data_IF_551718451951
#
_entry.id   IF_551718451951
#
_cell.length_a   1.000
_cell.length_b   1.000
_cell.length_c   1.000
_cell.angle_alpha   90.00
_cell.angle_beta   90.00
_cell.angle_gamma   90.00
#
_symmetry.space_group_name_H-M   'P 1'
#
loop_
_entity.id
_entity.type
_entity.pdbx_description
1 polymer ?
#
# COMPACT_ATOMS: atom_id res chain seq x y z
N UNK A 1 5.20 0.41 -18.31
CA UNK A 1 4.74 2.13 -18.72
C UNK A 1 5.28 2.69 -19.79
N UNK A 2 6.59 2.52 -19.91
CA UNK A 2 7.12 3.08 -21.26
C UNK A 2 6.66 2.46 -22.33
N UNK A 3 6.09 0.88 -22.54
CA UNK A 3 5.82 0.08 -23.32
C UNK A 3 4.54 0.66 -24.15
N UNK A 4 3.42 1.14 -23.20
CA UNK A 4 2.66 1.81 -23.49
C UNK A 4 2.47 2.91 -24.09
N UNK A 5 3.27 4.08 -23.76
CA UNK A 5 3.31 5.42 -24.13
C UNK A 5 3.99 5.02 -25.55
N UNK A 6 4.94 4.08 -26.16
CA UNK A 6 5.41 3.64 -27.37
C UNK A 6 4.26 3.22 -28.25
N UNK A 7 2.97 2.78 -28.09
CA UNK A 7 2.26 1.70 -29.07
C UNK A 7 1.89 2.85 -29.36
N UNK A 8 1.42 2.88 -31.14
CA UNK A 8 0.44 2.90 -32.12
C UNK A 8 -1.24 3.36 -31.72
N UNK A 9 -1.77 4.16 -31.47
CA UNK A 9 -3.10 4.71 -30.90
C UNK A 9 -3.57 4.59 -29.61
N UNK A 10 -2.29 4.80 -28.85
CA UNK A 10 -2.36 4.98 -27.45
C UNK A 10 -2.02 6.70 -27.26
N UNK A 11 -3.49 7.27 -26.54
CA UNK A 11 -3.71 8.77 -26.90
C UNK A 11 -3.89 9.23 -24.77
N UNK A 12 -3.82 8.42 -24.21
CA UNK A 12 -3.51 8.66 -22.86
C UNK A 12 -3.33 7.60 -21.65
N UNK A 13 -3.13 8.13 -20.29
CA UNK A 13 -3.03 6.72 -19.73
C UNK A 13 -2.94 7.85 -18.44
N UNK A 14 -4.23 7.30 -17.57
CA UNK A 14 -4.31 7.40 -16.11
C UNK A 14 -4.22 6.10 -15.45
N UNK A 15 -3.34 6.25 -14.06
CA UNK A 15 -2.66 5.24 -13.38
C UNK A 15 -3.48 5.86 -11.97
N UNK A 16 -4.22 4.59 -11.77
CA UNK A 16 -4.76 4.26 -10.30
C UNK A 16 -4.02 3.31 -9.05
N UNK A 17 -2.77 3.51 -8.64
CA UNK A 17 -1.75 2.76 -7.92
C UNK A 17 -2.63 2.36 -6.82
N UNK A 18 -3.68 2.68 -6.39
CA UNK A 18 -4.04 2.14 -5.05
C UNK A 18 -5.24 1.52 -5.69
N UNK A 19 -5.64 1.43 -6.66
CA UNK A 19 -6.56 0.38 -7.57
C UNK A 19 -5.77 -0.67 -8.64
N UNK A 20 -4.66 -0.35 -8.36
CA UNK A 20 -3.74 -1.18 -9.42
C UNK A 20 -4.07 -1.39 -11.20
N UNK A 21 -4.95 0.05 -11.16
CA UNK A 21 -5.48 -0.02 -12.44
C UNK A 21 -4.62 1.00 -13.57
N UNK A 22 -4.86 0.73 -14.63
CA UNK A 22 -4.97 1.83 -15.63
C UNK A 22 -6.08 1.91 -16.49
N UNK A 23 -6.50 3.12 -16.83
CA UNK A 23 -7.39 4.07 -17.79
C UNK A 23 -6.21 4.31 -19.11
N UNK A 24 -6.79 3.54 -20.28
CA UNK A 24 -6.27 3.63 -21.55
C UNK A 24 -7.13 4.53 -22.79
N UNK A 25 -7.08 5.43 -22.43
CA UNK A 25 -7.61 6.44 -23.85
C UNK A 25 -6.59 5.89 -25.28
N UNK A 26 -7.53 5.40 -26.30
CA UNK A 26 -7.12 5.06 -27.33
C UNK A 26 -7.83 5.14 -28.38
N UNK A 27 -7.17 5.29 -29.58
CA UNK A 27 -7.74 5.26 -30.85
C UNK A 27 -8.00 3.67 -31.51
N UNK A 28 -9.29 3.38 -31.39
CA UNK A 28 -9.69 2.04 -32.15
C UNK A 28 -9.23 1.73 -33.73
N UNK A 29 -9.13 2.37 -34.14
CA UNK A 29 -8.78 2.09 -35.69
C UNK A 29 -7.30 2.08 -35.51
N UNK A 30 -6.29 1.93 -34.19
CA UNK A 30 -5.02 1.47 -34.24
C UNK A 30 -4.90 0.50 -33.52
N UNK A 31 -5.58 -0.08 -32.60
CA UNK A 31 -5.39 -0.86 -31.48
C UNK A 31 -6.25 -1.22 -30.77
N UNK A 32 -6.16 -1.74 -30.07
CA UNK A 32 -7.73 -2.76 -29.48
C UNK A 32 -7.16 -2.91 -27.83
N UNK A 33 -8.18 -3.31 -27.35
CA UNK A 33 -7.79 -3.76 -25.50
C UNK A 33 -7.31 -4.94 -25.95
N UNK A 34 -7.43 -5.75 -26.25
CA UNK A 34 -6.19 -7.45 -26.43
C UNK A 34 -4.78 -7.02 -26.60
N UNK A 35 -4.37 -6.01 -27.36
CA UNK A 35 -3.22 -5.63 -28.15
C UNK A 35 -2.91 -5.22 -26.95
N UNK A 36 -3.40 -4.07 -26.24
CA UNK A 36 -3.10 -3.63 -24.66
C UNK A 36 -2.32 -4.28 -23.95
N UNK A 37 -3.24 -5.35 -23.47
CA UNK A 37 -2.82 -5.92 -22.59
C UNK A 37 -1.49 -7.40 -23.00
N UNK A 38 -1.85 -7.92 -24.42
CA UNK A 38 -0.41 -8.32 -25.17
C UNK A 38 0.87 -7.46 -24.95
N UNK A 39 0.75 -6.47 -24.90
CA UNK A 39 1.58 -5.52 -25.02
C UNK A 39 2.72 -5.42 -23.10
N UNK A 40 1.38 -4.89 -22.39
CA UNK A 40 1.58 -5.52 -20.83
C UNK A 40 2.29 -6.61 -20.60
N UNK A 41 1.56 -7.44 -21.06
CA UNK A 41 2.33 -9.01 -20.73
C UNK A 41 3.55 -9.46 -21.22
N UNK A 42 3.95 -8.73 -22.40
CA UNK A 42 5.20 -9.08 -23.16
C UNK A 42 6.10 -8.57 -22.08
N UNK A 43 6.14 -7.35 -21.35
CA UNK A 43 7.01 -6.42 -20.33
C UNK A 43 7.31 -7.91 -19.07
N UNK A 44 6.45 -8.93 -18.83
CA UNK A 44 6.81 -10.36 -17.89
C UNK A 44 6.60 -9.42 -16.52
N UNK A 45 6.14 -8.34 -16.92
CA UNK A 45 5.93 -7.39 -14.86
C UNK A 45 4.30 -7.47 -14.96
N UNK A 46 3.91 -7.60 -15.24
CA UNK A 46 1.89 -7.40 -15.73
C UNK A 46 1.34 -8.47 -15.52
N UNK A 47 0.23 -8.81 -15.36
CA UNK A 47 -0.75 -9.84 -16.00
C UNK A 47 -1.75 -8.82 -15.92
N UNK A 48 -2.42 -8.34 -16.72
CA UNK A 48 -3.91 -7.06 -17.08
C UNK A 48 -4.47 -8.25 -17.26
N UNK A 49 -5.77 -7.71 -16.80
CA UNK A 49 -7.02 -7.96 -16.66
C UNK A 49 -8.24 -7.30 -17.10
N UNK A 50 -8.98 -7.58 -17.70
CA UNK A 50 -10.47 -6.09 -17.91
C UNK A 50 -10.76 -5.58 -16.17
N UNK A 51 -11.09 -4.42 -15.80
CA UNK A 51 -11.49 -3.95 -14.47
C UNK A 51 -12.82 -4.42 -14.60
N UNK A 52 -12.91 -5.24 -13.52
CA UNK A 52 -13.98 -5.25 -12.83
C UNK A 52 -14.02 -4.57 -11.43
N UNK A 53 -15.67 -3.64 -11.43
CA UNK A 53 -15.41 -3.06 -10.17
C UNK A 53 -16.15 -3.22 -8.81
N UNK A 54 -16.69 -4.58 -9.05
CA UNK A 54 -16.68 -5.54 -8.30
C UNK A 54 -15.59 -6.48 -7.70
N UNK A 55 -14.59 -6.52 -8.44
CA UNK A 55 -14.11 -7.33 -7.77
C UNK A 55 -12.89 -6.72 -5.96
N UNK A 56 -12.94 -7.56 -5.55
CA UNK A 56 -12.37 -6.98 -4.34
C UNK A 56 -10.99 -6.88 -4.19
N UNK A 57 -10.81 -5.45 -4.61
CA UNK A 57 -9.18 -5.16 -4.39
C UNK A 57 -8.38 -4.57 -2.96
N UNK A 58 -8.30 -6.03 -2.08
CA UNK A 58 -7.43 -5.33 -0.89
C UNK A 58 -5.96 -4.68 -0.99
N UNK A 59 -6.12 -4.08 0.08
CA UNK A 59 -4.91 -3.18 0.06
C UNK A 59 -4.78 -3.21 1.53
N UNK A 60 -3.71 -2.65 2.14
CA UNK A 60 -3.02 -2.51 3.60
C UNK A 60 -2.64 -1.17 3.97
N UNK A 61 -2.76 -0.45 4.86
CA UNK A 61 -2.09 0.37 4.92
C UNK A 61 -1.73 0.32 6.66
N UNK A 62 -0.28 0.71 7.49
CA UNK A 62 -0.19 1.31 8.52
C UNK A 62 -0.28 2.77 8.73
N UNK A 63 -0.29 3.10 10.03
CA UNK A 63 -0.41 3.97 10.12
C UNK A 63 -0.20 4.37 11.68
N UNK A 64 1.12 5.71 12.36
CA UNK A 64 1.36 5.49 13.57
C UNK A 64 0.30 7.31 13.86
N UNK A 65 -0.28 6.83 14.88
CA UNK A 65 -1.41 8.11 15.60
C UNK A 65 -0.56 8.28 16.77
N UNK A 66 0.27 9.34 17.39
CA UNK A 66 0.67 9.40 18.63
C UNK A 66 -0.33 10.08 19.58
N UNK A 67 -1.81 10.50 19.02
CA UNK A 67 -2.47 11.07 20.19
C UNK A 67 -3.19 9.47 20.58
N UNK A 68 -3.33 8.63 20.02
CA UNK A 68 -4.19 7.00 20.59
C UNK A 68 -3.13 6.80 22.11
N UNK A 69 -3.51 7.22 23.29
CA UNK A 69 -2.86 6.69 24.23
C UNK A 69 -3.47 5.66 24.93
N UNK A 70 -4.89 5.50 24.68
CA UNK A 70 -5.66 4.58 26.15
C UNK A 70 -6.08 3.89 25.00
N UNK A 71 -6.68 2.65 25.62
CA UNK A 71 -7.55 1.36 25.38
C UNK A 71 -8.83 2.11 24.48
N UNK A 72 -9.12 2.79 25.52
CA UNK A 72 -10.57 3.47 24.68
C UNK A 72 -10.09 4.21 23.74
N UNK A 73 -9.28 5.14 23.59
CA UNK A 73 -8.80 5.77 22.02
C UNK A 73 -8.76 4.21 21.21
N UNK A 74 -7.67 3.22 21.50
CA UNK A 74 -7.88 1.92 20.66
C UNK A 74 -9.01 1.98 20.48
N UNK A 75 -10.01 1.52 20.91
CA UNK A 75 -10.96 0.81 21.01
C UNK A 75 -12.19 1.84 19.91
N UNK A 76 -12.00 3.45 20.50
CA UNK A 76 -12.91 4.06 19.70
C UNK A 76 -12.62 4.04 18.27
N UNK A 77 -11.47 4.23 17.78
CA UNK A 77 -10.51 4.30 16.24
C UNK A 77 -10.86 3.09 15.99
N UNK A 78 -10.87 1.58 16.45
CA UNK A 78 -11.18 0.47 15.55
C UNK A 78 -12.79 0.45 15.21
N UNK A 79 -13.50 0.95 16.17
CA UNK A 79 -15.03 0.74 16.06
C UNK A 79 -15.49 1.73 14.64
N UNK A 80 -14.87 2.69 15.08
CA UNK A 80 -15.35 4.26 13.78
C UNK A 80 -14.52 3.68 12.49
N UNK A 81 -13.40 3.10 12.13
CA UNK A 81 -12.66 2.85 11.13
C UNK A 81 -13.18 1.39 10.82
N UNK A 82 -13.59 0.71 10.89
CA UNK A 82 -14.68 -0.91 10.91
C UNK A 82 -15.76 -0.68 10.34
N UNK A 83 -16.01 0.50 10.56
CA UNK A 83 -17.61 1.25 10.37
C UNK A 83 -17.81 2.17 8.82
N UNK A 84 -16.83 2.00 8.27
CA UNK A 84 -16.38 2.23 7.07
C UNK A 84 -16.78 1.87 6.04
N UNK A 85 -17.58 2.00 4.97
CA UNK A 85 -17.56 0.97 3.67
C UNK A 85 -16.33 0.47 3.03
N UNK A 86 -16.17 -0.25 2.97
CA UNK A 86 -15.15 -1.01 2.26
C UNK A 86 -13.98 -1.63 2.97
N UNK A 87 -13.79 -1.25 4.51
CA UNK A 87 -13.26 -1.57 5.45
C UNK A 87 -13.60 -3.68 5.70
N UNK A 88 -12.30 -3.80 5.59
CA UNK A 88 -12.21 -5.26 5.62
C UNK A 88 -11.84 -5.74 7.42
N UNK A 89 -10.51 -5.32 7.82
CA UNK A 89 -10.13 -5.33 9.02
C UNK A 89 -9.11 -3.69 9.81
N UNK A 90 -9.71 -3.87 10.93
CA UNK A 90 -8.31 -2.83 12.08
C UNK A 90 -8.15 -3.29 13.17
N UNK A 91 -6.96 -3.08 13.31
CA UNK A 91 -5.73 -3.71 14.31
C UNK A 91 -5.21 -2.23 14.43
N UNK A 92 -4.89 -2.57 16.16
CA UNK A 92 -4.81 -1.51 17.11
C UNK A 92 -3.52 -1.87 17.67
N UNK A 93 -2.24 -0.98 17.80
CA UNK A 93 -1.33 -1.58 18.67
C UNK A 93 -1.18 0.20 19.73
N UNK A 94 -1.35 0.13 20.92
CA UNK A 94 -1.05 0.92 21.96
C UNK A 94 0.10 1.21 21.95
N UNK A 95 0.90 0.75 22.75
CA UNK A 95 2.54 0.49 23.19
C UNK A 95 3.58 0.81 22.01
N UNK A 96 2.91 0.82 20.83
CA UNK A 96 3.86 1.22 19.54
C UNK A 96 3.34 2.48 18.81
N UNK A 97 1.80 2.93 19.00
CA UNK A 97 0.54 4.20 18.73
C UNK A 97 0.79 4.23 17.31
N UNK A 98 0.35 2.26 16.73
CA UNK A 98 0.13 2.59 15.38
C UNK A 98 -1.25 2.00 15.54
N UNK A 99 -1.73 1.94 14.16
CA UNK A 99 -2.68 1.39 13.53
C UNK A 99 -2.97 0.46 12.24
N UNK A 100 -3.15 -0.48 11.97
CA UNK A 100 -3.14 -1.34 10.83
C UNK A 100 -4.64 -1.46 10.06
N UNK A 101 -4.59 -1.68 8.98
CA UNK A 101 -6.07 -1.47 8.56
C UNK A 101 -6.23 -2.02 7.32
N UNK A 102 -7.18 -3.04 6.69
CA UNK A 102 -7.11 -3.48 5.77
C UNK A 102 -8.41 -2.96 4.97
N UNK A 103 -8.96 -2.99 3.38
CA UNK A 103 -9.98 -2.39 2.77
C UNK A 103 -9.98 -2.70 1.43
N UNK A 104 -11.18 -2.89 1.14
CA UNK A 104 -11.49 -2.56 -0.56
C UNK A 104 -11.20 -1.27 -1.36
N UNK A 105 -10.13 -1.16 -2.11
CA UNK A 105 -9.69 -0.14 -2.56
C UNK A 105 -10.81 0.55 -3.58
N UNK A 106 -11.80 -0.16 -4.49
CA UNK A 106 -12.96 0.07 -4.64
C UNK A 106 -13.67 1.05 -3.95
N UNK A 107 -14.09 0.59 -2.55
CA UNK A 107 -15.11 1.21 -1.87
C UNK A 107 -14.22 2.16 -1.39
N UNK A 108 -13.05 2.25 -0.74
CA UNK A 108 -12.04 3.53 -0.25
C UNK A 108 -11.29 3.23 -0.43
N UNK A 109 -10.57 4.82 -0.12
CA UNK A 109 -8.72 4.84 -0.16
C UNK A 109 -8.77 5.37 0.90
N UNK A 110 -7.10 5.62 0.58
CA UNK A 110 -5.97 5.69 2.10
C UNK A 110 -6.34 6.95 2.54
N UNK A 111 -6.40 8.20 1.58
CA UNK A 111 -6.88 9.46 1.94
C UNK A 111 -8.16 9.41 2.57
N UNK A 112 -9.20 8.95 2.88
CA UNK A 112 -10.73 8.89 3.08
C UNK A 112 -10.36 7.96 4.96
N UNK A 113 -9.41 7.16 4.85
CA UNK A 113 -9.17 6.84 5.81
C UNK A 113 -8.37 7.80 6.71
N UNK A 114 -7.61 8.34 6.25
CA UNK A 114 -6.93 9.32 7.24
C UNK A 114 -7.70 10.24 7.27
N UNK A 115 -8.57 10.74 6.83
CA UNK A 115 -9.63 12.41 6.95
C UNK A 115 -10.77 11.41 8.00
N UNK A 116 -11.26 10.44 8.05
CA UNK A 116 -11.46 9.98 9.40
C UNK A 116 -11.20 9.82 10.58
N UNK A 117 -9.87 9.70 10.74
CA UNK A 117 -8.96 9.83 11.80
C UNK A 117 -8.59 10.94 12.21
N UNK A 118 -8.53 12.15 11.56
CA UNK A 118 -8.62 13.96 11.48
C UNK A 118 -9.68 14.09 11.76
N UNK A 119 -10.85 13.46 11.54
CA UNK A 119 -12.27 13.86 11.93
C UNK A 119 -12.60 13.24 13.32
N UNK A 120 -12.01 12.51 13.70
CA UNK A 120 -12.46 11.71 15.62
C UNK A 120 -10.96 12.76 15.91
N UNK A 121 -10.81 13.51 15.56
CA UNK A 121 -8.96 14.05 16.61
C UNK A 121 -8.15 13.10 16.45
N UNK A 122 -8.04 12.51 15.44
CA UNK A 122 -6.65 11.71 15.55
C UNK A 122 -5.62 11.90 14.57
N UNK A 123 -4.29 12.43 14.72
CA UNK A 123 -4.19 13.10 13.36
C UNK A 123 -2.76 11.72 13.12
N UNK A 124 -3.25 11.29 11.90
CA UNK A 124 -2.29 10.32 11.42
C UNK A 124 -1.31 11.20 11.17
N UNK A 125 0.56 10.63 11.84
CA UNK A 125 1.38 11.00 11.08
C UNK A 125 2.03 10.86 9.93
N UNK A 126 1.92 12.18 9.55
CA UNK A 126 2.23 12.45 7.80
C UNK A 126 3.31 13.04 7.29
N UNK A 127 4.15 11.91 7.27
CA UNK A 127 5.40 12.45 6.17
C UNK A 127 5.70 13.05 4.78
N UNK A 128 4.58 12.93 4.20
CA UNK A 128 4.38 13.61 2.71
C UNK A 128 4.66 14.71 2.53
N UNK A 129 5.80 14.82 2.62
CA UNK A 129 6.44 15.98 1.22
C UNK A 129 7.31 15.15 0.47
N UNK A 130 7.24 15.21 -0.35
CA UNK A 130 8.20 14.15 -1.52
C UNK A 130 9.96 14.15 -1.45
N UNK A 131 10.23 14.98 -0.79
CA UNK A 131 11.74 15.34 -0.04
C UNK A 131 12.35 13.99 1.04
N UNK A 132 11.25 14.09 1.99
CA UNK A 132 11.61 13.04 2.97
C UNK A 132 10.90 11.72 3.17
N UNK A 133 9.95 11.31 2.20
CA UNK A 133 9.88 9.96 2.06
C UNK A 133 10.65 9.41 0.46
N UNK A 134 11.09 8.59 1.34
CA UNK A 134 11.90 6.99 -0.02
C UNK A 134 11.13 5.86 0.18
N UNK A 135 11.67 4.92 -0.56
CA UNK A 135 10.74 3.67 -1.16
C UNK A 135 12.22 2.51 -0.96
N UNK A 136 11.80 1.38 0.19
CA UNK A 136 12.37 0.33 -0.08
C UNK A 136 11.92 -1.02 -0.09
N UNK A 137 12.42 -2.01 -1.14
CA UNK A 137 11.75 -3.28 -1.48
C UNK A 137 13.00 -4.35 -1.42
N UNK A 138 12.54 -5.47 -0.95
CA UNK A 138 13.15 -6.29 0.01
C UNK A 138 12.00 -7.27 -0.89
N UNK A 139 13.21 -8.81 -0.86
CA UNK A 139 12.33 -9.72 -1.07
C UNK A 139 12.32 -10.82 0.63
N UNK A 140 10.68 -11.76 0.24
CA UNK A 140 10.44 -12.09 2.00
C UNK A 140 10.05 -13.64 1.34
N UNK A 141 10.24 -14.75 1.96
CA UNK A 141 9.23 -15.84 1.53
C UNK A 141 7.84 -15.97 1.77
N UNK A 142 7.23 -16.72 0.84
CA UNK A 142 5.78 -16.25 0.44
C UNK A 142 4.92 -16.30 1.51
N UNK A 143 5.06 -17.21 2.43
CA UNK A 143 4.90 -17.50 3.75
C UNK A 143 5.26 -15.89 5.02
N UNK A 144 6.31 -15.36 4.71
CA UNK A 144 6.62 -14.41 5.69
C UNK A 144 5.56 -13.15 5.09
N UNK A 145 4.96 -13.37 4.24
CA UNK A 145 4.10 -12.30 3.54
C UNK A 145 2.65 -12.31 4.34
N UNK A 146 2.29 -11.76 5.37
CA UNK A 146 1.38 -12.22 6.77
C UNK A 146 1.13 -10.58 7.35
N UNK A 147 0.44 -10.40 8.05
CA UNK A 147 -0.17 -9.73 8.78
C UNK A 147 0.82 -9.42 10.04
N UNK A 148 1.60 -10.59 9.95
CA UNK A 148 2.68 -9.94 11.49
C UNK A 148 4.01 -9.70 10.97
N UNK A 149 4.52 -9.85 9.61
CA UNK A 149 5.60 -8.48 8.98
C UNK A 149 5.00 -7.44 9.01
N UNK A 150 3.78 -7.60 8.61
CA UNK A 150 3.00 -5.74 8.22
C UNK A 150 3.33 -5.43 10.27
N UNK A 151 2.95 -5.35 10.98
CA UNK A 151 2.71 -4.92 12.01
C UNK A 151 4.22 -5.14 13.24
N UNK A 152 5.47 -6.27 13.12
CA UNK A 152 6.95 -5.61 13.00
C UNK A 152 7.68 -4.55 12.25
N UNK A 153 7.34 -4.92 10.94
CA UNK A 153 7.98 -3.54 9.87
C UNK A 153 7.16 -2.17 10.61
N UNK A 154 6.19 -1.85 10.58
CA UNK A 154 5.64 -0.79 10.54
C UNK A 154 5.89 -0.39 12.26
N UNK A 155 6.46 -0.66 12.85
CA UNK A 155 6.53 -0.75 14.72
C UNK A 155 8.22 -0.26 14.45
N UNK A 156 8.56 -0.43 13.22
CA UNK A 156 10.07 0.15 13.26
C UNK A 156 10.19 1.88 13.11
N UNK A 157 10.90 2.23 13.77
CA UNK A 157 11.39 3.89 13.79
C UNK A 157 11.47 4.28 12.34
N UNK A 158 10.91 5.74 11.95
CA UNK A 158 10.69 6.33 10.50
C UNK A 158 9.97 5.53 9.32
N UNK A 159 9.37 3.91 9.39
CA UNK A 159 8.73 3.28 8.48
C UNK A 159 7.37 4.26 8.74
N UNK A 160 6.45 4.69 7.79
CA UNK A 160 5.39 5.10 7.27
C UNK A 160 4.71 4.12 6.92
N UNK A 161 4.45 3.68 5.68
CA UNK A 161 3.70 2.23 5.43
C UNK A 161 4.39 1.03 4.91
N UNK A 162 3.41 0.01 5.01
CA UNK A 162 4.26 -0.85 4.93
C UNK A 162 3.15 -2.16 3.60
N UNK A 163 3.73 -2.87 2.55
CA UNK A 163 2.95 -3.40 1.88
C UNK A 163 3.77 -5.12 1.63
N UNK A 164 2.78 -6.18 1.80
CA UNK A 164 3.58 -7.55 1.47
C UNK A 164 2.76 -7.71 0.04
N UNK A 165 3.61 -8.83 -0.49
CA UNK A 165 3.29 -9.81 -1.44
C UNK A 165 3.06 -10.70 -1.55
N UNK A 166 2.76 -11.48 -1.42
CA UNK A 166 2.87 -12.80 -0.95
C UNK A 166 3.30 -13.71 -2.35
N UNK A 167 2.19 -13.51 -3.40
CA UNK A 167 3.08 -14.24 -4.52
C UNK A 167 4.31 -13.50 -5.36
N UNK A 168 4.36 -12.62 -5.33
CA UNK A 168 5.96 -11.99 -5.80
C UNK A 168 6.86 -12.09 -4.42
N UNK A 169 6.28 -12.12 -3.23
CA UNK A 169 7.74 -12.87 -2.22
C UNK A 169 8.56 -11.31 -2.15
N UNK A 170 7.23 -10.55 -1.55
CA UNK A 170 7.67 -8.47 -1.76
C UNK A 170 7.24 -8.27 -0.98
N UNK A 171 8.34 -7.74 0.08
CA UNK A 171 7.81 -6.01 0.94
C UNK A 171 8.61 -4.86 0.40
N UNK A 172 7.25 -4.26 0.13
CA UNK A 172 7.76 -2.67 0.01
C UNK A 172 7.26 -2.03 1.04
N UNK A 173 8.27 -0.62 1.66
CA UNK A 173 8.22 -0.03 2.77
C UNK A 173 8.25 1.18 2.30
N UNK A 174 7.38 2.23 2.89
CA UNK A 174 7.19 3.62 2.98
C UNK A 174 8.32 4.50 4.07
N UNK A 175 9.37 4.67 3.93
CA UNK A 175 10.18 5.36 4.99
C UNK A 175 10.40 6.96 4.90
N UNK A 176 10.56 7.38 5.87
CA UNK A 176 10.96 8.95 6.74
C UNK A 176 12.77 8.84 6.22
N UNK A 177 13.49 9.32 5.21
CA UNK A 177 14.91 9.22 5.29
C UNK A 177 15.67 9.81 5.92
N UNK A 178 15.26 10.94 6.94
CA UNK A 178 15.88 11.38 7.34
C UNK A 178 16.01 10.67 8.98
N UNK A 179 14.88 9.63 9.07
CA UNK A 179 15.02 9.11 10.35
C UNK A 179 16.09 7.38 10.15
N UNK A 180 15.70 6.94 8.65
CA UNK A 180 15.72 5.12 8.32
C UNK A 180 16.33 5.32 6.80
N UNK A 181 17.11 4.51 6.73
CA UNK A 181 17.63 3.85 5.35
C UNK A 181 17.26 2.40 5.05
N UNK A 182 17.24 1.94 3.79
CA UNK A 182 16.71 0.33 3.25
C UNK A 182 18.38 -0.26 3.84
N UNK A 183 19.67 0.11 4.56
CA UNK A 183 20.83 -0.84 5.17
C UNK A 183 20.33 -1.11 6.60
N UNK A 184 19.54 0.36 7.15
CA UNK A 184 18.92 0.21 8.20
C UNK A 184 17.76 -0.79 8.62
N UNK A 185 16.68 -0.41 7.42
CA UNK A 185 15.87 -0.91 7.74
C UNK A 185 15.99 -2.72 7.53
N UNK A 186 16.53 -3.18 6.32
CA UNK A 186 17.35 -4.19 6.26
C UNK A 186 17.87 -5.32 7.41
N UNK A 187 18.65 -4.84 8.41
CA UNK A 187 19.17 -5.29 10.08
C UNK A 187 18.12 -5.26 10.62
N UNK A 188 17.24 -4.39 11.09
CA UNK A 188 15.74 -3.74 12.17
C UNK A 188 15.12 -5.09 11.37
N UNK A 189 14.49 -5.54 10.38
CA UNK A 189 13.46 -6.44 9.46
C UNK A 189 14.23 -7.68 10.12
N UNK A 190 15.55 -8.03 9.89
CA UNK A 190 16.15 -9.23 10.31
C UNK A 190 15.84 -9.65 12.22
N UNK A 191 16.50 -8.76 12.38
CA UNK A 191 16.58 -8.03 13.92
C UNK A 191 15.11 -8.98 14.57
N UNK A 192 13.83 -8.48 13.74
CA UNK A 192 12.55 -8.93 14.38
C UNK A 192 12.15 -10.50 13.82
N UNK A 193 13.07 -11.14 13.13
CA UNK A 193 13.16 -12.92 12.84
C UNK A 193 12.37 -12.24 11.43
N UNK A 194 12.37 -11.45 10.80
CA UNK A 194 11.68 -11.89 9.69
C UNK A 194 13.15 -12.33 8.58
N UNK A 195 13.08 -13.54 7.65
CA UNK A 195 13.76 -13.64 6.22
C UNK A 195 13.83 -12.73 5.53
N UNK A 196 14.50 -11.69 5.59
CA UNK A 196 14.68 -10.93 3.93
C UNK A 196 16.01 -10.49 3.11
N UNK A 197 15.74 -10.65 1.99
CA UNK A 197 16.57 -10.30 0.97
C UNK A 197 16.46 -9.40 0.63
N UNK A 198 17.69 -8.60 0.45
CA UNK A 198 18.08 -7.08 -1.09
C UNK A 198 17.67 -8.05 -2.21
#
# INVERSE_FOLDING_TARGET
MVALKKKPGIEGLQFDLEKRTVAVAYDPTKTNTDSICSTLEATKRYKPSPYDPHEFIRRGMGLKVDEMKTEADAAFIKKSLYAMVGMDSVGTNLDKGYIFVRYDANKTKKAVIRQQLLKMGFTPVNYYTSKIISFAYFHIPAQAANDETIEKVLALDGVDDVNVNAAKGSLAITYVNTKTNPEKLFEEIRAEGIEVKK
#
